data_IF_576473167129
#
_entry.id   IF_576473167129
#
_cell.length_a   1.000
_cell.length_b   1.000
_cell.length_c   1.000
_cell.angle_alpha   90.00
_cell.angle_beta   90.00
_cell.angle_gamma   90.00
#
_symmetry.space_group_name_H-M   'P 1'
#
loop_
_entity.id
_entity.type
_entity.pdbx_description
1 polymer ?
#
# COMPACT_ATOMS: atom_id res chain seq x y z
N UNK A 1 -7.24 4.09 -7.83
CA UNK A 1 -7.19 5.65 -8.03
C UNK A 1 -6.84 6.30 -6.79
N UNK A 2 -5.89 7.35 -6.94
CA UNK A 2 -5.26 7.91 -5.90
C UNK A 2 -3.88 6.76 -5.62
N UNK A 3 -3.69 6.91 -4.76
CA UNK A 3 -2.13 6.33 -3.83
C UNK A 3 -2.80 5.13 -2.42
N UNK A 4 -4.05 5.27 -2.72
CA UNK A 4 -4.16 3.98 -1.66
C UNK A 4 -3.75 2.52 -2.46
N UNK A 5 -3.26 2.21 -1.78
CA UNK A 5 -2.30 0.50 -2.51
C UNK A 5 -3.00 -0.70 -1.94
N UNK A 6 -2.95 -1.53 -3.10
CA UNK A 6 -3.14 -2.97 -3.25
C UNK A 6 -2.15 -3.67 -2.62
N UNK A 7 -1.65 -4.77 -1.98
CA UNK A 7 -0.86 -5.64 -2.05
C UNK A 7 -1.03 -6.99 -1.82
N UNK A 8 -0.69 -7.92 -2.74
CA UNK A 8 -0.92 -9.11 -2.93
C UNK A 8 0.28 -10.06 -2.59
N UNK A 9 0.47 -10.96 -1.54
CA UNK A 9 1.55 -11.36 -1.04
C UNK A 9 1.36 -13.21 -0.76
N UNK A 10 2.10 -14.19 -1.53
CA UNK A 10 1.96 -15.63 -1.61
C UNK A 10 3.58 -15.74 -1.75
N UNK A 11 3.59 -17.05 -0.58
CA UNK A 11 4.33 -17.41 -0.28
C UNK A 11 5.24 -16.93 0.18
N UNK A 12 5.55 -15.67 1.31
CA UNK A 12 6.12 -14.62 1.70
C UNK A 12 7.02 -13.70 0.73
N UNK A 13 6.36 -13.33 -0.55
CA UNK A 13 6.48 -12.95 -1.02
C UNK A 13 5.40 -11.68 -2.09
N UNK A 14 5.76 -10.14 -2.16
CA UNK A 14 4.92 -9.34 -2.95
C UNK A 14 4.79 -9.82 -4.19
N UNK A 15 3.65 -10.36 -4.79
CA UNK A 15 3.44 -11.06 -5.97
C UNK A 15 2.54 -9.83 -7.03
N UNK A 16 2.17 -9.03 -6.68
CA UNK A 16 1.68 -7.89 -6.58
C UNK A 16 1.27 -6.48 -5.88
N UNK A 17 1.63 -5.26 -6.36
CA UNK A 17 1.19 -4.26 -5.93
C UNK A 17 0.38 -3.14 -6.95
N UNK A 18 -0.30 -2.23 -6.24
CA UNK A 18 -0.66 -1.37 -6.86
C UNK A 18 0.13 -0.12 -7.64
N UNK A 19 0.20 0.47 -8.32
CA UNK A 19 0.85 1.69 -9.00
C UNK A 19 -0.10 3.19 -8.04
N UNK A 20 0.64 3.99 -7.79
CA UNK A 20 0.04 4.88 -7.16
C UNK A 20 -0.50 5.77 -8.55
N UNK A 21 -1.10 6.87 -8.38
CA UNK A 21 -1.71 7.74 -9.06
C UNK A 21 -1.37 9.14 -8.84
N UNK A 22 0.13 9.24 -8.61
CA UNK A 22 0.57 10.45 -8.12
C UNK A 22 1.91 11.00 -8.74
N UNK A 23 2.46 12.00 -8.54
CA UNK A 23 3.28 12.67 -9.36
C UNK A 23 5.06 11.82 -9.38
N UNK A 24 5.30 11.23 -7.52
CA UNK A 24 6.34 10.55 -7.71
C UNK A 24 6.52 9.57 -8.58
N UNK A 25 5.36 8.75 -8.56
CA UNK A 25 4.90 7.29 -8.98
C UNK A 25 5.42 7.64 -10.32
N UNK A 26 4.79 9.32 -11.27
CA UNK A 26 5.23 9.28 -12.75
C UNK A 26 7.00 9.51 -12.82
N UNK A 27 7.31 9.66 -12.04
CA UNK A 27 8.63 10.30 -11.72
C UNK A 27 9.65 8.91 -11.86
N UNK A 28 8.93 7.62 -10.91
CA UNK A 28 9.60 6.33 -11.11
C UNK A 28 9.23 5.94 -12.63
N UNK A 29 8.01 5.90 -13.22
CA UNK A 29 8.20 5.57 -13.99
C UNK A 29 8.79 5.72 -15.52
N UNK A 30 9.24 7.41 -15.33
CA UNK A 30 9.91 7.97 -16.73
C UNK A 30 11.42 7.78 -16.16
N UNK A 31 11.97 7.02 -14.60
CA UNK A 31 12.82 6.95 -14.35
C UNK A 31 14.24 8.00 -13.94
N UNK A 32 13.40 9.15 -13.24
CA UNK A 32 14.12 10.25 -12.74
C UNK A 32 14.24 9.79 -11.17
N UNK A 33 13.43 9.16 -10.09
CA UNK A 33 13.79 8.49 -8.64
C UNK A 33 13.39 7.09 -9.27
N UNK A 34 13.94 6.31 -7.61
CA UNK A 34 13.53 4.76 -7.25
C UNK A 34 12.25 4.69 -6.46
N UNK A 35 11.60 3.90 -6.41
CA UNK A 35 10.46 2.95 -6.04
C UNK A 35 10.52 3.95 -4.30
N UNK A 36 11.95 3.54 -3.97
CA UNK A 36 11.95 3.61 -2.62
C UNK A 36 12.15 4.53 -2.09
N UNK A 37 12.11 5.86 -2.75
CA UNK A 37 12.26 7.66 -3.15
C UNK A 37 10.78 8.23 -2.43
N UNK A 38 9.82 7.08 -3.27
CA UNK A 38 8.55 7.74 -3.19
C UNK A 38 7.76 8.49 -1.54
N UNK A 39 8.43 7.19 -0.72
CA UNK A 39 7.77 7.68 0.98
C UNK A 39 8.39 9.11 1.27
N UNK A 40 9.59 9.40 0.56
CA UNK A 40 10.04 10.58 0.76
C UNK A 40 10.07 11.88 0.22
N UNK A 41 9.18 11.63 -0.84
CA UNK A 41 9.21 12.85 -2.07
C UNK A 41 8.61 13.86 -1.23
N UNK A 42 8.83 15.29 -1.57
CA UNK A 42 8.39 16.16 -1.09
C UNK A 42 7.02 15.90 -1.88
N UNK A 43 6.79 15.55 -2.80
CA UNK A 43 5.63 16.01 -4.14
C UNK A 43 4.93 14.62 -3.42
N UNK A 44 4.95 13.69 -2.17
CA UNK A 44 3.99 12.16 -2.23
C UNK A 44 2.52 12.77 -1.95
N UNK A 45 2.02 13.56 -1.85
CA UNK A 45 0.80 13.90 -1.59
C UNK A 45 0.05 14.81 -3.29
N UNK A 46 0.80 14.41 -4.32
CA UNK A 46 0.63 15.41 -5.47
C UNK A 46 -0.33 14.10 -6.07
N UNK A 47 -1.52 13.81 -6.21
CA UNK A 47 -1.94 12.58 -6.61
C UNK A 47 -2.26 13.58 -8.33
N UNK A 48 -1.95 12.56 -9.35
CA UNK A 48 -2.56 12.84 -10.74
C UNK A 48 -3.89 12.36 -11.01
N UNK A 49 -4.73 11.33 -10.54
CA UNK A 49 -6.17 10.79 -10.34
C UNK A 49 -6.66 11.08 -8.77
N UNK A 50 -8.18 11.50 -8.70
CA UNK A 50 -8.62 11.22 -7.20
C UNK A 50 -10.66 11.45 -7.84
N UNK A 51 -10.46 10.58 -7.02
CA UNK A 51 -12.07 10.82 -6.92
C UNK A 51 -12.84 12.41 -6.69
N UNK A 52 -13.62 12.72 -7.49
CA UNK A 52 -14.26 13.73 -7.04
C UNK A 52 -13.43 15.44 -8.23
N UNK A 53 -12.43 14.91 -8.68
CA UNK A 53 -11.50 15.50 -9.33
C UNK A 53 -11.87 16.49 -10.51
N UNK A 54 -12.45 15.15 -11.43
CA UNK A 54 -12.89 15.42 -12.66
C UNK A 54 -14.13 14.42 -13.12
N UNK A 55 -14.77 14.93 -14.23
CA UNK A 55 -16.21 13.97 -13.92
C UNK A 55 -16.11 12.49 -14.61
N UNK A 56 -14.91 12.17 -15.22
CA UNK A 56 -14.42 11.15 -15.62
C UNK A 56 -13.12 10.79 -15.51
N UNK A 57 -13.48 9.78 -14.03
CA UNK A 57 -12.01 9.13 -13.42
C UNK A 57 -11.63 7.63 -14.12
N UNK A 58 -10.83 7.21 -14.75
CA UNK A 58 -10.40 6.03 -15.17
C UNK A 58 -9.87 5.80 -13.81
N UNK A 59 -10.21 4.28 -13.50
CA UNK A 59 -9.87 3.33 -12.64
C UNK A 59 -8.86 2.64 -13.00
N UNK A 60 -7.46 2.00 -12.52
CA UNK A 60 -6.65 1.11 -12.96
C UNK A 60 -7.86 -0.23 -12.36
N UNK A 61 -7.71 -1.14 -13.09
CA UNK A 61 -7.97 -2.61 -13.17
C UNK A 61 -6.94 -3.68 -13.13
N UNK A 62 -7.22 -4.67 -11.87
CA UNK A 62 -5.94 -6.04 -12.11
C UNK A 62 -7.17 -7.14 -11.78
N UNK A 63 -7.33 -7.90 -12.32
CA UNK A 63 -7.65 -9.14 -11.73
C UNK A 63 -6.55 -10.69 -11.75
N UNK A 64 -7.11 -11.63 -10.89
CA UNK A 64 -5.89 -12.93 -10.83
C UNK A 64 -6.37 -13.90 -10.40
N UNK A 65 -5.66 -15.12 -10.08
CA UNK A 65 -6.54 -16.57 -9.25
C UNK A 65 -5.65 -15.99 -7.92
N UNK A 66 -6.53 -15.92 -7.03
CA UNK A 66 -6.32 -16.50 -5.59
C UNK A 66 -6.17 -17.81 -5.13
N UNK A 67 -5.26 -18.15 -4.46
CA UNK A 67 -4.94 -19.20 -4.09
C UNK A 67 -4.79 -19.64 -2.45
N UNK A 68 -4.93 -20.25 -1.76
CA UNK A 68 -5.01 -21.05 -0.30
C UNK A 68 -4.06 -20.14 0.08
N UNK A 69 -4.04 -19.58 1.26
CA UNK A 69 -2.47 -19.13 2.02
C UNK A 69 -2.18 -17.42 1.61
N UNK A 70 -3.47 -17.12 0.18
CA UNK A 70 -3.04 -15.70 -0.07
C UNK A 70 -3.13 -14.76 0.68
N UNK A 71 -2.78 -13.67 0.64
CA UNK A 71 -3.11 -12.58 1.57
C UNK A 71 -3.12 -11.17 0.84
N UNK A 72 -4.29 -10.73 0.99
CA UNK A 72 -4.35 -9.16 0.67
C UNK A 72 -4.02 -8.12 1.05
N UNK A 73 -3.43 -7.33 1.51
CA UNK A 73 -3.89 -5.76 1.85
C UNK A 73 -3.78 -4.64 1.05
N UNK A 74 -5.26 -4.00 1.45
CA UNK A 74 -5.61 -2.64 1.12
C UNK A 74 -5.55 -1.60 2.19
N UNK A 75 -4.48 -0.39 1.76
CA UNK A 75 -4.22 0.50 2.69
C UNK A 75 -4.05 1.77 2.35
N UNK A 76 -4.66 3.09 2.72
CA UNK A 76 -4.08 4.17 2.40
C UNK A 76 -2.72 4.98 2.83
N UNK A 77 -2.57 5.86 2.29
CA UNK A 77 -1.37 6.46 2.29
C UNK A 77 -0.61 6.73 3.71
N UNK A 78 -1.99 6.97 5.12
CA UNK A 78 -1.24 7.45 6.35
C UNK A 78 -0.87 6.17 6.64
N UNK A 79 -0.77 4.34 6.06
CA UNK A 79 -0.70 3.10 6.63
C UNK A 79 0.91 3.21 6.16
N UNK A 80 0.75 2.77 4.72
CA UNK A 80 1.74 2.16 3.95
C UNK A 80 3.20 3.17 4.17
N UNK A 81 3.07 4.51 4.40
CA UNK A 81 4.30 5.26 4.55
C UNK A 81 5.11 4.89 5.65
N UNK A 82 4.49 4.03 7.13
CA UNK A 82 5.09 3.88 8.39
C UNK A 82 4.96 2.11 8.30
N UNK A 83 4.54 1.61 7.62
CA UNK A 83 4.28 0.44 7.28
C UNK A 83 5.16 0.07 6.24
N UNK A 84 6.36 -0.59 6.15
CA UNK A 84 7.22 -1.09 4.54
C UNK A 84 7.10 -2.74 4.30
N UNK A 85 7.06 -2.77 3.00
CA UNK A 85 7.04 -3.71 2.18
C UNK A 85 7.53 -4.92 2.85
N UNK A 86 8.82 -5.21 3.36
CA UNK A 86 9.57 -5.79 4.01
C UNK A 86 8.81 -6.57 5.67
N UNK A 87 7.96 -5.10 6.09
CA UNK A 87 7.13 -5.17 7.42
C UNK A 87 5.78 -5.97 7.04
N UNK A 88 5.31 -5.96 6.36
CA UNK A 88 4.26 -6.44 5.54
C UNK A 88 4.51 -7.81 5.67
N UNK A 89 5.52 -8.17 4.89
CA UNK A 89 5.60 -9.70 4.73
C UNK A 89 6.14 -10.46 5.92
N UNK A 90 7.04 -9.67 6.59
CA UNK A 90 7.13 -10.09 7.86
C UNK A 90 6.20 -10.60 9.02
N UNK A 91 4.96 -9.43 9.04
CA UNK A 91 3.95 -9.53 9.81
C UNK A 91 2.93 -10.54 9.48
N UNK A 92 2.65 -10.92 8.30
CA UNK A 92 1.92 -12.39 7.60
C UNK A 92 1.96 -13.56 7.98
N UNK A 93 3.38 -14.18 8.37
CA UNK A 93 3.80 -15.15 8.46
C UNK A 93 3.25 -15.84 9.54
N UNK A 94 2.36 -17.19 9.15
CA UNK A 94 1.65 -18.03 9.65
C UNK A 94 0.71 -17.10 10.80
N UNK A 95 -0.09 -16.32 10.46
CA UNK A 95 -0.73 -15.16 11.43
C UNK A 95 -2.52 -15.48 10.71
N UNK A 96 -3.45 -15.05 11.26
CA UNK A 96 -4.94 -14.57 10.38
C UNK A 96 -4.50 -13.05 10.60
N UNK A 97 -5.66 -12.51 9.94
CA UNK A 97 -5.74 -11.34 9.06
C UNK A 97 -5.71 -10.11 10.64
N UNK A 98 -6.36 -10.53 11.51
CA UNK A 98 -6.13 -10.16 12.72
C UNK A 98 -5.01 -9.50 13.21
N UNK A 99 -4.37 -10.44 13.71
CA UNK A 99 -2.96 -10.85 14.06
C UNK A 99 -2.21 -10.04 13.17
N UNK A 100 -2.10 -10.29 11.44
CA UNK A 100 -1.15 -9.52 10.86
C UNK A 100 -1.40 -7.95 10.95
N UNK A 101 -2.84 -7.39 11.31
CA UNK A 101 -3.27 -6.12 10.99
C UNK A 101 -2.24 -5.66 12.54
N UNK A 102 -2.74 -6.15 13.38
CA UNK A 102 -2.36 -5.81 14.69
C UNK A 102 -0.66 -5.82 15.09
N UNK A 103 -0.14 -6.98 14.18
CA UNK A 103 1.58 -6.59 14.58
C UNK A 103 1.83 -5.09 13.13
N UNK A 104 1.17 -4.81 11.75
CA UNK A 104 1.50 -3.89 11.23
C UNK A 104 1.28 -2.55 12.15
N UNK A 105 -0.27 -2.19 12.62
CA UNK A 105 -0.90 -1.28 13.21
C UNK A 105 0.38 -0.89 14.93
N UNK A 106 0.79 -2.05 15.65
CA UNK A 106 1.95 -1.98 16.63
C UNK A 106 3.27 -1.27 16.09
N UNK A 107 3.72 -1.44 14.54
CA UNK A 107 4.65 -0.93 13.78
C UNK A 107 4.26 0.88 14.22
N UNK A 108 3.53 0.59 13.59
CA UNK A 108 2.94 2.38 13.63
C UNK A 108 3.09 2.90 14.61
N UNK A 109 2.33 2.34 15.66
CA UNK A 109 2.57 3.30 16.98
C UNK A 109 3.91 3.30 17.32
N UNK A 110 5.00 2.84 17.15
CA UNK A 110 6.27 2.56 17.12
C UNK A 110 6.77 3.92 16.47
N UNK A 111 6.46 3.93 15.35
CA UNK A 111 7.40 5.02 14.55
C UNK A 111 6.33 6.32 14.26
N UNK A 112 5.22 6.42 14.85
CA UNK A 112 4.09 7.76 14.44
C UNK A 112 5.01 8.79 14.77
N UNK A 113 4.50 10.08 14.62
CA UNK A 113 5.00 11.22 15.05
C UNK A 113 3.38 11.90 14.96
N UNK A 114 3.67 13.50 15.62
CA UNK A 114 2.63 14.08 15.76
C UNK A 114 1.90 14.87 14.37
N UNK A 115 2.52 15.08 13.02
CA UNK A 115 2.37 14.93 11.96
C UNK A 115 1.58 13.93 10.73
N UNK A 116 1.79 12.56 11.88
CA UNK A 116 1.52 11.84 10.98
C UNK A 116 -0.34 11.73 10.53
N UNK A 117 -0.93 11.42 9.54
CA UNK A 117 -2.07 11.42 8.51
C UNK A 117 -3.11 10.81 9.32
N UNK A 118 -4.09 10.44 9.04
CA UNK A 118 -5.19 9.10 9.49
C UNK A 118 -4.88 8.03 8.31
N UNK A 119 -4.87 6.61 9.02
CA UNK A 119 -5.02 5.60 8.49
C UNK A 119 -5.85 4.39 8.23
N UNK A 120 -6.20 3.81 7.25
CA UNK A 120 -6.81 2.86 6.92
C UNK A 120 -6.22 1.61 6.91
N UNK A 121 -6.50 -0.08 6.50
CA UNK A 121 -6.02 -1.01 6.31
C UNK A 121 -7.09 -2.16 6.30
N UNK A 122 -7.16 -2.71 5.27
CA UNK A 122 -7.86 -4.37 5.23
C UNK A 122 -7.19 -5.09 5.04
N UNK A 123 -6.98 -6.24 5.83
CA UNK A 123 -6.36 -7.43 5.44
C UNK A 123 -7.56 -8.17 5.26
N UNK A 124 -7.42 -9.44 3.96
CA UNK A 124 -7.92 -10.73 3.88
C UNK A 124 -6.93 -11.86 3.93
N UNK A 125 -7.20 -12.89 4.36
CA UNK A 125 -6.29 -14.33 3.88
C UNK A 125 -7.11 -15.00 3.57
N UNK A 126 -6.65 -15.60 2.07
CA UNK A 126 -7.82 -16.74 1.24
C UNK A 126 -7.21 -18.42 2.43
N UNK A 127 -8.46 -18.60 2.99
CA UNK A 127 -8.56 -19.90 3.36
C UNK A 127 -8.92 -21.31 2.59
#
# INVERSE_FOLDING_TARGET
VGDTRIYWIRGGEIIYQSKDHSIPQMMVTCGEITYDQIRGHESRNLLTRALGYKDDVTAEHFAGRIRRGDRLLLCTDGFWEWVLEADMVACARGKTAQEWLNGMCALIAQRFDEEADNYSAIAIVAE
#
